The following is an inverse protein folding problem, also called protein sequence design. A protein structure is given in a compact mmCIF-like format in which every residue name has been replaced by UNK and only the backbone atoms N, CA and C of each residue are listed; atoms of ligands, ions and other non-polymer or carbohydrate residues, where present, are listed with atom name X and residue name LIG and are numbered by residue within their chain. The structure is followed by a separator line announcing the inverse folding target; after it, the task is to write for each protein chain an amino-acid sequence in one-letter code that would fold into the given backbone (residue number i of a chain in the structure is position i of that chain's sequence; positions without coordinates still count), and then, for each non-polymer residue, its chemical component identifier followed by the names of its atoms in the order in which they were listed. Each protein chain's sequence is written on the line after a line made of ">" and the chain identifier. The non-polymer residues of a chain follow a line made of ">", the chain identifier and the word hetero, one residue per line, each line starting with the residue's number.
data_IF_543975200063
#
_entry.id   IF_543975200063
#
_cell.length_a   1.000
_cell.length_b   1.000
_cell.length_c   1.000
_cell.angle_alpha   90.00
_cell.angle_beta   90.00
_cell.angle_gamma   90.00
#
_symmetry.space_group_name_H-M   'P 1'
#
loop_
_entity.id
_entity.type
_entity.pdbx_description
1 polymer ?
#
# COMPACT_ATOMS: atom_id res chain seq x y z
N UNK A 1 -9.66 -14.21 12.45
CA UNK A 1 -9.78 -14.00 11.19
C UNK A 1 -8.13 -15.10 11.11
N UNK A 2 -8.01 -15.69 11.00
CA UNK A 2 -6.88 -16.86 10.90
C UNK A 2 -5.85 -16.26 10.14
N UNK A 3 -4.65 -16.82 10.90
CA UNK A 3 -3.34 -16.45 10.80
C UNK A 3 -3.52 -16.05 9.13
N UNK A 4 -3.62 -17.27 8.34
CA UNK A 4 -3.29 -17.60 7.01
C UNK A 4 -4.19 -16.56 5.72
N UNK A 5 -5.55 -16.28 6.54
CA UNK A 5 -5.82 -14.94 6.04
C UNK A 5 -5.63 -13.89 6.14
N UNK A 6 -4.92 -13.79 6.43
CA UNK A 6 -4.28 -12.26 6.98
C UNK A 6 -2.96 -12.13 6.01
N UNK A 7 -1.98 -13.26 6.16
CA UNK A 7 -0.87 -13.87 5.09
C UNK A 7 -1.54 -13.78 3.50
N UNK A 8 -2.20 -14.19 2.90
CA UNK A 8 -2.87 -14.30 2.23
C UNK A 8 -3.46 -12.74 1.50
N UNK A 9 -3.95 -12.46 1.99
CA UNK A 9 -4.19 -10.98 2.14
C UNK A 9 -2.97 -10.21 2.00
N UNK A 10 -1.72 -9.80 3.04
CA UNK A 10 -1.04 -9.09 2.87
C UNK A 10 0.28 -10.00 1.92
N UNK A 11 0.56 -10.68 1.52
CA UNK A 11 1.54 -11.74 0.73
C UNK A 11 0.95 -11.78 -0.64
N UNK A 12 -0.19 -12.02 -0.98
CA UNK A 12 -0.71 -12.05 -1.98
C UNK A 12 -1.66 -10.73 -2.77
N UNK A 13 -2.30 -10.43 -1.93
CA UNK A 13 -3.63 -8.77 -2.08
C UNK A 13 -2.18 -7.48 -2.45
N UNK A 14 -1.43 -7.45 -1.71
CA UNK A 14 -0.69 -6.24 -1.81
C UNK A 14 -0.12 -6.40 -3.08
N UNK A 15 0.90 -7.73 -3.56
CA UNK A 15 1.73 -7.20 -4.93
C UNK A 15 0.35 -7.36 -5.98
N UNK A 16 -1.18 -8.11 -5.98
CA UNK A 16 -1.81 -8.06 -7.07
C UNK A 16 -2.47 -6.65 -7.25
N UNK A 17 -2.81 -5.76 -6.42
CA UNK A 17 -3.13 -4.77 -5.60
C UNK A 17 -2.14 -3.56 -6.62
N UNK A 18 -0.62 -3.52 -6.70
CA UNK A 18 0.57 -3.14 -7.20
C UNK A 18 0.69 -3.23 -8.33
N UNK A 19 0.33 -4.53 -8.97
CA UNK A 19 0.00 -4.92 -10.66
C UNK A 19 -0.83 -4.43 -11.11
N UNK A 20 -1.98 -4.09 -10.60
CA UNK A 20 -3.26 -3.63 -11.23
C UNK A 20 -2.72 -2.39 -11.47
N UNK A 21 -2.43 -1.56 -10.40
CA UNK A 21 -2.05 -0.24 -10.44
C UNK A 21 -1.06 0.21 -11.47
N UNK A 22 -0.36 -0.67 -11.77
CA UNK A 22 1.00 -0.52 -12.67
C UNK A 22 0.83 -1.10 -13.74
N UNK A 23 -0.18 -1.98 -14.52
CA UNK A 23 -0.13 -2.75 -15.26
C UNK A 23 -0.44 -1.76 -16.58
N UNK A 24 -0.96 -0.13 -16.62
CA UNK A 24 -1.20 0.61 -17.25
C UNK A 24 0.04 1.72 -17.84
N UNK A 25 0.32 1.75 -19.41
CA UNK A 25 1.35 2.63 -19.56
C UNK A 25 1.17 3.91 -18.34
N UNK A 26 2.27 4.74 -18.47
CA UNK A 26 2.26 5.77 -17.42
C UNK A 26 1.77 7.33 -18.25
N UNK A 27 0.80 7.39 -17.85
CA UNK A 27 0.18 8.82 -18.65
C UNK A 27 0.02 9.82 -17.33
N UNK A 28 -0.71 10.59 -17.66
CA UNK A 28 -0.90 12.16 -16.67
C UNK A 28 -1.82 11.58 -16.01
N UNK A 29 -2.76 11.05 -16.66
CA UNK A 29 -4.38 10.87 -15.83
C UNK A 29 -3.78 9.39 -14.78
N UNK A 30 -3.58 8.76 -14.87
CA UNK A 30 -2.96 7.55 -14.01
C UNK A 30 -2.18 8.09 -12.85
N UNK A 31 -0.85 9.06 -13.27
CA UNK A 31 -0.53 9.66 -12.00
C UNK A 31 -1.32 10.48 -11.39
N UNK A 32 -2.01 11.21 -11.91
CA UNK A 32 -3.24 11.85 -11.00
C UNK A 32 -4.02 11.30 -10.14
N UNK A 33 -4.66 9.95 -10.56
CA UNK A 33 -5.24 9.28 -9.65
C UNK A 33 -4.87 8.31 -8.82
N UNK A 34 -3.42 8.26 -9.15
CA UNK A 34 -2.69 7.78 -8.18
C UNK A 34 -2.38 8.21 -7.07
N UNK A 35 -2.09 9.98 -6.86
CA UNK A 35 -1.75 10.86 -6.04
C UNK A 35 -3.46 11.02 -5.13
N UNK A 36 -4.44 10.96 -5.68
CA UNK A 36 -5.83 10.73 -5.92
C UNK A 36 -6.27 10.02 -4.47
N UNK A 37 -5.74 8.27 -4.96
CA UNK A 37 -6.00 7.76 -4.29
C UNK A 37 -4.86 7.38 -3.03
N UNK A 38 -4.21 7.44 -2.91
CA UNK A 38 -3.12 8.42 -2.03
C UNK A 38 -3.41 9.07 -0.87
N UNK A 39 -3.88 10.10 -1.43
CA UNK A 39 -4.06 11.24 -0.52
C UNK A 39 -5.23 11.07 0.10
N UNK A 40 -6.90 10.47 -0.89
CA UNK A 40 -7.51 9.81 0.19
C UNK A 40 -7.71 8.61 1.32
N UNK A 41 -6.76 8.07 0.64
CA UNK A 41 -6.82 6.48 1.84
C UNK A 41 -5.94 7.30 2.80
N UNK A 42 -4.61 8.25 2.66
CA UNK A 42 -4.22 8.86 3.71
C UNK A 42 -5.76 9.35 4.77
N UNK A 43 -6.05 10.45 3.79
CA UNK A 43 -6.62 11.29 4.42
C UNK A 43 -8.14 10.62 5.90
N UNK A 44 -8.62 9.33 4.71
CA UNK A 44 -9.27 8.54 5.47
C UNK A 44 -8.82 7.27 6.53
N UNK A 45 -7.98 7.23 6.27
CA UNK A 45 -6.81 6.38 7.17
C UNK A 45 -6.59 6.93 8.61
N UNK A 46 -6.45 8.40 8.79
CA UNK A 46 -6.47 9.13 9.47
C UNK A 46 -7.79 9.48 10.28
N UNK A 47 -8.38 10.15 9.40
CA UNK A 47 -9.49 10.58 10.13
C UNK A 47 -10.45 9.23 10.67
N UNK A 48 -10.44 8.37 10.05
CA UNK A 48 -10.51 6.41 11.09
C UNK A 48 -9.80 6.86 12.37
N UNK A 49 -8.55 6.74 12.49
CA UNK A 49 -7.57 6.59 12.92
C UNK A 49 -7.56 7.53 14.74
N UNK A 50 -7.84 8.96 14.29
CA UNK A 50 -7.88 9.92 15.42
C UNK A 50 -9.56 10.41 15.57
N UNK A 51 -10.06 10.42 14.14
CA UNK A 51 -11.96 10.66 15.03
C UNK A 51 -12.51 9.98 15.17
N UNK A 52 -12.47 8.32 15.34
CA UNK A 52 -12.87 7.64 16.08
C UNK A 52 -12.05 6.99 17.00
N UNK A 53 -10.80 7.56 17.40
CA UNK A 53 -9.73 7.09 18.57
C UNK A 53 -10.16 6.70 19.79
N UNK A 54 -11.50 7.08 19.95
CA UNK A 54 -12.13 6.14 21.43
C UNK A 54 -12.91 4.70 21.17
N UNK A 55 -12.89 4.33 19.85
CA UNK A 55 -12.52 3.17 19.37
C UNK A 55 -11.66 2.13 18.95
N UNK A 56 -10.62 2.61 19.17
CA UNK A 56 -9.69 2.08 18.35
C UNK A 56 -9.11 0.90 19.27
N UNK A 57 -9.00 -0.68 18.49
CA UNK A 57 -8.96 -1.99 19.35
C UNK A 57 -10.13 -2.42 19.62
N UNK A 58 -11.21 -1.49 19.97
CA UNK A 58 -12.88 -2.14 20.26
C UNK A 58 -13.65 -2.66 19.20
N UNK A 59 -13.25 -1.35 18.24
CA UNK A 59 -13.68 -1.48 17.35
C UNK A 59 -12.84 -2.07 15.90
N UNK A 60 -13.35 -3.58 15.70
CA UNK A 60 -12.62 -3.98 14.49
C UNK A 60 -12.89 -3.45 13.69
N UNK A 61 -14.26 -3.30 12.57
CA UNK A 61 -14.03 -2.80 11.41
C UNK A 61 -13.19 -1.07 11.40
N UNK A 62 -13.61 -0.55 12.33
CA UNK A 62 -12.62 1.10 12.42
C UNK A 62 -11.05 0.85 12.26
N UNK A 63 -10.36 0.02 13.12
CA UNK A 63 -9.26 -0.54 13.47
C UNK A 63 -8.71 -1.15 11.59
N UNK A 64 -9.34 -1.85 11.52
CA UNK A 64 -8.92 -3.01 9.80
C UNK A 64 -9.10 -2.08 9.02
N UNK A 65 -10.09 -1.14 8.82
CA UNK A 65 -10.46 -0.30 8.18
C UNK A 65 -9.28 1.48 7.62
N UNK A 66 -8.76 1.43 9.02
CA UNK A 66 -7.96 2.25 9.11
C UNK A 66 -6.63 1.57 8.51
N UNK A 67 -6.17 0.64 9.14
CA UNK A 67 -4.72 -0.29 8.55
C UNK A 67 -5.28 -0.34 7.00
N UNK A 68 -6.42 -1.11 6.67
CA UNK A 68 -6.31 -1.27 4.93
C UNK A 68 -5.79 0.01 4.30
N UNK A 69 -6.99 1.05 4.79
CA UNK A 69 -6.40 2.34 3.99
C UNK A 69 -5.76 2.64 3.73
N UNK A 70 -4.40 2.92 5.12
CA UNK A 70 -2.87 3.36 4.96
C UNK A 70 -2.25 2.77 4.11
N UNK A 71 -2.42 1.05 4.15
CA UNK A 71 -1.90 0.20 3.66
C UNK A 71 -2.15 0.47 1.96
N UNK A 72 -3.43 0.57 1.02
CA UNK A 72 -3.50 0.80 0.34
C UNK A 72 -3.15 2.38 -0.45
N UNK A 73 -2.94 3.02 0.67
CA UNK A 73 -2.39 4.41 0.05
C UNK A 73 -1.20 4.26 0.13
N UNK A 74 -0.22 3.43 0.92
CA UNK A 74 1.29 3.15 0.34
C UNK A 74 1.57 2.33 -0.38
N UNK A 75 0.46 1.44 -0.70
CA UNK A 75 0.68 0.41 -2.29
C UNK A 75 0.67 1.40 -3.53
N UNK A 76 -0.28 2.95 -3.96
CA UNK A 76 -1.05 3.98 -4.62
C UNK A 76 0.59 4.66 -4.59
N UNK A 77 1.40 5.07 -3.26
CA UNK A 77 2.79 5.48 -3.36
C UNK A 77 3.80 4.72 -4.30
N UNK A 78 3.99 3.87 -4.22
CA UNK A 78 4.67 2.35 -4.69
C UNK A 78 4.38 2.67 -6.23
N UNK A 79 3.50 2.58 -6.37
CA UNK A 79 2.93 2.81 -8.33
C UNK A 79 3.40 3.90 -8.48
N UNK A 80 2.69 5.11 -8.01
CA UNK A 80 3.20 6.09 -8.44
C UNK A 80 4.84 6.50 -9.29
N UNK A 81 5.51 6.06 -8.03
CA UNK A 81 6.95 5.95 -8.42
C UNK A 81 7.57 5.09 -9.12
N UNK A 82 6.92 4.00 -9.01
CA UNK A 82 7.32 3.05 -10.44
C UNK A 82 7.06 3.31 -12.01
N UNK A 83 5.41 4.02 -11.47
CA UNK A 83 5.08 4.72 -12.99
C UNK A 83 6.16 5.80 -13.40
N UNK A 84 6.53 6.74 -12.80
CA UNK A 84 7.19 7.70 -12.98
C UNK A 84 8.48 7.76 -13.50
N UNK A 85 9.10 6.39 -12.79
CA UNK A 85 10.48 5.64 -12.99
C UNK A 85 10.48 5.15 -14.42
N UNK A 86 9.10 4.70 -14.49
CA UNK A 86 9.19 4.27 -16.05
C UNK A 86 8.97 4.98 -17.32
N UNK A 87 8.33 5.91 -16.62
CA UNK A 87 7.81 7.49 -18.06
C UNK A 87 9.77 8.13 -18.24
N UNK A 88 10.37 8.04 -16.94
CA UNK A 88 11.67 8.87 -17.11
C UNK A 88 12.43 7.53 -18.11
N UNK A 89 12.57 6.57 -17.49
CA UNK A 89 13.61 5.81 -17.99
C UNK A 89 12.42 4.79 -18.62
N UNK A 90 12.58 4.80 -20.12
CA UNK A 90 11.51 3.70 -20.45
C UNK A 90 12.21 3.18 -21.40
N UNK A 91 12.74 1.87 -20.25
CA UNK A 91 13.31 0.59 -20.56
C UNK A 91 12.91 -0.84 -20.32
N UNK A 92 12.96 -2.05 -20.60
CA UNK A 92 12.45 -3.50 -19.96
C UNK A 92 13.37 -3.65 -18.88
N UNK A 93 14.46 -3.36 -18.35
CA UNK A 93 15.20 -3.05 -17.41
C UNK A 93 14.55 -2.32 -16.40
N UNK A 94 13.73 -1.38 -16.63
CA UNK A 94 13.35 -0.18 -15.52
C UNK A 94 12.16 -0.73 -15.36
N UNK A 95 10.98 -1.62 -15.87
CA UNK A 95 9.52 -1.90 -15.87
C UNK A 95 10.38 -3.24 -14.61
N UNK A 96 11.11 -4.02 -15.26
CA UNK A 96 11.17 -5.24 -14.66
C UNK A 96 11.66 -5.25 -12.82
N UNK A 97 12.92 -4.45 -12.92
CA UNK A 97 13.19 -3.73 -11.48
C UNK A 97 12.10 -3.21 -10.57
N UNK A 98 11.66 -2.10 -11.24
CA UNK A 98 9.95 -1.44 -10.21
C UNK A 98 9.02 -2.53 -10.24
N UNK A 99 8.38 -3.50 -11.06
CA UNK A 99 7.71 -4.45 -11.09
C UNK A 99 8.26 -5.55 -9.49
N UNK A 100 9.42 -5.80 -9.76
CA UNK A 100 10.14 -6.96 -8.67
C UNK A 100 10.41 -5.83 -7.26
N UNK A 101 10.79 -4.95 -7.34
CA UNK A 101 11.05 -4.02 -5.63
C UNK A 101 9.46 -3.33 -5.32
N UNK A 102 8.67 -3.08 -6.58
CA UNK A 102 7.65 -2.50 -5.97
C UNK A 102 6.36 -3.91 -5.46
N UNK A 103 6.85 -5.21 -6.04
CA UNK A 103 5.88 -6.12 -5.10
C UNK A 103 6.26 -6.51 -4.05
N UNK A 104 7.89 -6.59 -3.46
CA UNK A 104 8.69 -6.52 -2.30
C UNK A 104 8.06 -5.66 -1.43
N UNK A 105 8.25 -3.94 -1.82
CA UNK A 105 7.66 -2.97 -1.27
C UNK A 105 6.27 -2.81 -0.79
N UNK A 106 5.69 -3.88 -1.07
CA UNK A 106 3.96 -3.87 -0.26
C UNK A 106 4.02 -4.44 0.51
N UNK A 107 4.84 -5.40 1.02
CA UNK A 107 5.24 -6.04 1.96
C UNK A 107 5.84 -5.34 3.52
N UNK A 108 6.63 -4.45 2.88
CA UNK A 108 7.36 -4.26 4.17
C UNK A 108 6.79 -3.09 5.60
N UNK A 109 5.60 -3.18 5.18
CA UNK A 109 5.33 -2.40 6.42
C UNK A 109 4.87 -3.62 7.78
N UNK A 110 4.87 -4.79 7.31
CA UNK A 110 4.84 -6.04 8.27
C UNK A 110 5.93 -6.35 9.00
N UNK A 111 6.68 -6.03 7.54
CA UNK A 111 8.49 -5.96 8.42
C UNK A 111 8.75 -5.65 9.58
N UNK A 112 8.27 -4.34 8.90
CA UNK A 112 8.96 -3.12 10.26
C UNK A 112 7.63 -3.31 11.61
N UNK A 113 6.75 -3.47 10.98
CA UNK A 113 5.66 -3.85 12.24
C UNK A 113 5.96 -5.39 13.47
N UNK A 114 6.24 -6.07 12.65
CA UNK A 114 7.56 -7.48 13.64
C UNK A 114 8.33 -6.99 13.91
N UNK A 115 9.14 -5.94 13.96
CA UNK A 115 10.65 -5.64 14.34
C UNK A 115 10.52 -4.69 15.04
N UNK A 116 9.35 -3.93 14.87
CA UNK A 116 8.95 -3.01 15.99
C UNK A 116 8.22 -4.09 17.53
N UNK A 117 7.33 -4.59 17.20
CA UNK A 117 6.96 -5.67 18.19
C UNK A 117 7.92 -6.77 19.10
N UNK A 118 9.16 -6.98 18.38
CA UNK A 118 10.21 -7.65 18.95
C UNK A 118 11.18 -6.92 19.72
N UNK A 119 11.07 -5.53 19.04
CA UNK A 119 12.14 -4.44 20.18
C UNK A 119 11.63 -3.67 21.20
N UNK A 120 10.27 -3.60 21.17
CA UNK A 120 9.32 -3.29 22.36
C UNK A 120 9.08 -4.46 23.01
N UNK A 121 9.35 -5.47 23.29
CA UNK A 121 9.16 -6.50 23.84
C UNK A 121 10.30 -6.97 25.05
#
# INVERSE_FOLDING_TARGET
>A
MSLLAVFLVVFIGGPLVFRLLTRGKPDRRSLRALVLLAFLCAVAGMAIRYGVAQYWGENLLASTGAIACTWLGWIAVLAFVAQVLRRAYPGSVTQRWTNVLGILATTLPWFGLIWASTVAA
#
